data_IF_019120519269
#
_entry.id   IF_019120519269
#
_cell.length_a   1.000
_cell.length_b   1.000
_cell.length_c   1.000
_cell.angle_alpha   90.00
_cell.angle_beta   90.00
_cell.angle_gamma   90.00
#
_symmetry.space_group_name_H-M   'P 1'
#
loop_
_entity.id
_entity.type
_entity.pdbx_description
1 polymer ?
#
# COMPACT_ATOMS: atom_id res chain seq x y z
N UNK A 1 -8.87 29.80 -9.21
CA UNK A 1 -10.10 29.07 -9.82
C UNK A 1 -10.54 27.86 -8.95
N UNK A 2 -11.33 27.82 -8.70
CA UNK A 2 -12.14 26.20 -7.97
C UNK A 2 -12.96 25.67 -8.65
N UNK A 3 -12.54 24.51 -9.36
CA UNK A 3 -13.56 23.62 -10.20
C UNK A 3 -14.49 22.68 -9.10
N UNK A 4 -15.76 22.95 -8.97
CA UNK A 4 -16.87 22.29 -7.88
C UNK A 4 -17.34 21.14 -9.25
N UNK A 5 -16.82 19.68 -8.85
CA UNK A 5 -17.30 18.78 -9.95
C UNK A 5 -18.85 18.29 -8.94
N UNK A 6 -19.61 18.74 -9.45
CA UNK A 6 -21.03 18.24 -8.89
C UNK A 6 -21.12 17.11 -9.22
N UNK A 7 -20.98 16.23 -8.31
CA UNK A 7 -21.49 14.48 -8.60
C UNK A 7 -22.94 14.09 -8.93
N UNK A 8 -23.68 14.66 -9.75
CA UNK A 8 -25.09 14.02 -10.07
C UNK A 8 -24.70 12.34 -9.96
N UNK A 9 -25.92 12.12 -9.16
CA UNK A 9 -25.93 10.31 -8.77
C UNK A 9 -27.28 10.31 -10.00
N UNK A 10 -26.21 9.16 -10.46
CA UNK A 10 -26.89 7.88 -11.68
C UNK A 10 -27.46 8.18 -12.86
N UNK A 11 -26.01 8.31 -13.78
CA UNK A 11 -25.97 8.37 -14.76
C UNK A 11 -26.30 6.49 -15.44
N UNK A 12 -26.81 6.91 -15.87
CA UNK A 12 -27.11 5.07 -16.87
C UNK A 12 -26.46 4.90 -17.49
N UNK A 13 -24.90 4.18 -17.45
CA UNK A 13 -23.76 3.86 -18.21
C UNK A 13 -24.26 2.72 -18.96
N UNK A 14 -24.31 3.19 -20.24
CA UNK A 14 -24.08 2.22 -21.59
C UNK A 14 -23.03 2.22 -22.14
N UNK A 15 -22.36 0.82 -21.78
CA UNK A 15 -21.24 0.49 -22.14
C UNK A 15 -21.07 -0.54 -23.56
N UNK A 16 -20.65 -0.23 -24.53
CA UNK A 16 -20.87 -0.86 -25.36
C UNK A 16 -19.72 -1.63 -25.71
N UNK A 17 -20.22 -2.89 -26.77
CA UNK A 17 -19.65 -4.09 -26.80
C UNK A 17 -18.33 -4.45 -26.57
N UNK A 18 -17.44 -3.05 -27.50
CA UNK A 18 -16.24 -3.65 -28.39
C UNK A 18 -15.17 -2.88 -26.65
N UNK A 19 -15.72 -1.95 -26.00
CA UNK A 19 -15.15 -1.70 -24.44
C UNK A 19 -15.69 -2.84 -23.49
N UNK A 20 -16.28 -3.40 -23.47
CA UNK A 20 -16.99 -4.94 -22.36
C UNK A 20 -15.33 -5.76 -23.28
N UNK A 21 -15.40 -5.83 -24.51
CA UNK A 21 -14.30 -6.76 -25.15
C UNK A 21 -13.16 -6.80 -24.44
N UNK A 22 -12.79 -5.34 -24.44
CA UNK A 22 -11.57 -4.54 -24.06
C UNK A 22 -11.34 -5.03 -22.74
N UNK A 23 -12.04 -4.80 -21.55
CA UNK A 23 -12.33 -5.32 -20.44
C UNK A 23 -12.26 -6.75 -20.21
N UNK A 24 -12.56 -7.50 -20.67
CA UNK A 24 -12.30 -8.81 -20.82
C UNK A 24 -10.85 -9.15 -21.34
N UNK A 25 -10.40 -8.86 -22.05
CA UNK A 25 -8.91 -8.76 -22.76
C UNK A 25 -8.08 -8.56 -21.72
N UNK A 26 -8.18 -7.46 -20.95
CA UNK A 26 -7.19 -6.56 -19.96
C UNK A 26 -7.15 -7.48 -18.70
N UNK A 27 -8.46 -7.81 -18.26
CA UNK A 27 -8.81 -8.70 -17.63
C UNK A 27 -8.24 -10.33 -17.59
N UNK A 28 -8.47 -10.70 -18.39
CA UNK A 28 -7.77 -12.42 -18.95
C UNK A 28 -6.18 -11.50 -19.08
N UNK A 29 -5.23 -10.53 -19.33
CA UNK A 29 -4.18 -10.37 -19.39
C UNK A 29 -3.33 -10.32 -18.07
N UNK A 30 -4.21 -9.33 -17.37
CA UNK A 30 -4.07 -9.26 -15.65
C UNK A 30 -4.25 -10.76 -14.79
N UNK A 31 -4.90 -11.97 -15.61
CA UNK A 31 -5.16 -12.80 -14.67
C UNK A 31 -4.09 -13.30 -15.13
N UNK A 32 -3.62 -13.82 -16.31
CA UNK A 32 -2.45 -14.43 -16.89
C UNK A 32 -0.77 -14.05 -16.34
N UNK A 33 -0.30 -12.76 -15.58
CA UNK A 33 0.80 -12.04 -15.58
C UNK A 33 0.59 -12.25 -14.00
N UNK A 34 -0.87 -12.44 -13.29
CA UNK A 34 -0.24 -12.84 -12.54
C UNK A 34 -0.25 -10.99 -10.91
N UNK A 35 -1.14 -10.75 -10.44
CA UNK A 35 -0.75 -9.44 -9.27
C UNK A 35 0.72 -10.12 -9.10
N UNK A 36 1.42 -8.93 -9.14
CA UNK A 36 3.01 -9.41 -8.69
C UNK A 36 2.56 -9.05 -6.92
N UNK A 37 3.26 -10.72 -6.65
CA UNK A 37 3.16 -10.77 -5.12
C UNK A 37 3.61 -10.00 -4.08
N UNK A 38 2.76 -9.69 -3.33
CA UNK A 38 3.38 -8.64 -2.39
C UNK A 38 4.87 -9.05 -1.71
N UNK A 39 5.81 -8.32 -1.46
CA UNK A 39 6.96 -9.17 -0.67
C UNK A 39 6.86 -9.66 1.06
N UNK A 40 7.11 -10.25 1.37
CA UNK A 40 6.83 -10.53 2.60
C UNK A 40 7.20 -9.22 3.90
N UNK A 41 5.99 -9.15 4.37
CA UNK A 41 6.47 -8.15 5.42
C UNK A 41 6.56 -9.27 6.86
N UNK A 42 7.54 -8.52 7.71
CA UNK A 42 7.12 -9.33 9.38
C UNK A 42 7.33 -8.29 10.23
N UNK A 43 7.78 -7.84 11.40
CA UNK A 43 7.89 -7.38 12.73
C UNK A 43 8.46 -7.88 13.52
N UNK A 44 9.48 -6.98 14.23
CA UNK A 44 10.45 -7.36 15.14
C UNK A 44 10.04 -6.30 16.33
N UNK A 45 9.83 -6.46 17.38
CA UNK A 45 9.63 -5.70 18.23
C UNK A 45 11.04 -5.16 19.29
N UNK A 46 11.88 -4.63 18.81
CA UNK A 46 13.62 -4.17 19.45
C UNK A 46 13.37 -3.78 20.76
N UNK A 47 12.58 -2.67 21.35
CA UNK A 47 12.90 -1.96 22.74
C UNK A 47 11.08 -1.81 22.77
N UNK A 48 11.42 -1.40 24.27
CA UNK A 48 9.55 -0.97 24.55
C UNK A 48 9.22 0.23 23.98
N UNK A 49 7.93 0.22 23.03
CA UNK A 49 7.24 1.35 22.40
C UNK A 49 7.93 1.20 20.92
N UNK A 50 8.82 0.44 20.15
CA UNK A 50 9.72 0.49 18.90
C UNK A 50 9.34 -0.82 18.14
N UNK A 51 9.14 -0.73 16.88
CA UNK A 51 8.73 -2.02 16.22
C UNK A 51 9.55 -1.74 15.03
N UNK A 52 10.54 -2.78 14.48
CA UNK A 52 10.78 -2.88 12.83
C UNK A 52 10.23 -3.47 12.24
N UNK A 53 9.96 -3.20 10.91
CA UNK A 53 9.45 -3.76 9.70
C UNK A 53 10.90 -4.11 9.21
N UNK A 54 10.58 -5.91 8.24
CA UNK A 54 11.35 -6.32 7.43
C UNK A 54 10.62 -6.74 6.29
N UNK A 55 10.97 -6.02 5.02
CA UNK A 55 10.13 -5.92 3.75
C UNK A 55 10.65 -6.60 2.90
N UNK A 56 10.54 -8.09 2.50
CA UNK A 56 11.46 -9.28 1.75
C UNK A 56 12.41 -8.94 2.13
N UNK A 57 13.03 -9.07 3.21
CA UNK A 57 14.64 -9.10 4.11
C UNK A 57 15.01 -7.98 4.02
N UNK A 58 14.41 -6.51 3.65
CA UNK A 58 15.21 -5.65 3.91
C UNK A 58 14.43 -4.84 4.96
N UNK A 59 15.19 -3.67 5.69
CA UNK A 59 14.83 -2.77 6.42
C UNK A 59 13.26 -2.48 5.92
N UNK A 60 11.91 -1.88 6.80
CA UNK A 60 11.13 -1.55 5.79
C UNK A 60 10.62 0.02 6.30
N UNK A 61 11.32 -0.23 7.42
CA UNK A 61 10.87 1.10 8.26
C UNK A 61 10.62 0.55 9.50
N UNK A 62 10.64 1.70 10.80
CA UNK A 62 9.45 1.22 11.81
C UNK A 62 8.43 2.20 12.36
N UNK A 63 7.73 1.57 13.81
CA UNK A 63 7.18 2.48 13.92
C UNK A 63 7.35 2.63 15.75
N UNK A 64 7.30 3.80 16.06
CA UNK A 64 7.68 4.23 17.59
C UNK A 64 6.31 4.65 17.94
N UNK A 65 6.41 4.07 19.67
CA UNK A 65 5.58 4.65 20.21
C UNK A 65 5.67 6.25 20.75
N UNK A 66 4.88 7.11 21.14
CA UNK A 66 5.24 8.56 21.22
C UNK A 66 4.08 9.03 22.01
N UNK A 67 4.05 9.44 22.95
CA UNK A 67 2.93 10.11 23.79
C UNK A 67 1.49 9.56 23.64
N UNK A 68 1.60 7.89 23.84
CA UNK A 68 0.47 7.27 23.64
C UNK A 68 -0.28 7.49 22.02
N UNK A 69 0.46 7.89 20.85
CA UNK A 69 0.54 7.47 19.36
C UNK A 69 1.69 6.82 18.92
N UNK A 70 1.43 6.03 17.68
CA UNK A 70 1.99 5.34 17.00
C UNK A 70 2.84 6.10 16.00
N UNK A 71 3.94 6.30 15.47
CA UNK A 71 4.51 7.02 14.38
C UNK A 71 4.97 6.29 13.55
N UNK A 72 4.68 6.02 12.26
CA UNK A 72 5.32 5.41 11.41
C UNK A 72 6.50 6.21 10.60
N UNK A 73 7.59 5.12 10.44
CA UNK A 73 8.58 6.22 9.41
C UNK A 73 8.91 4.69 8.57
N UNK A 74 8.75 5.29 7.15
CA UNK A 74 9.62 4.21 5.97
C UNK A 74 10.98 3.78 5.84
N UNK A 75 11.34 3.33 5.54
CA UNK A 75 12.92 2.68 4.77
C UNK A 75 13.64 4.22 4.85
N UNK A 76 13.49 5.49 4.49
CA UNK A 76 14.36 6.30 4.65
C UNK A 76 14.12 7.47 5.86
N UNK A 77 13.48 6.68 6.75
CA UNK A 77 13.24 7.44 7.72
C UNK A 77 12.22 9.01 7.97
N UNK A 78 11.06 8.84 6.45
CA UNK A 78 10.17 10.11 6.76
C UNK A 78 8.98 9.36 7.20
N UNK A 79 8.44 10.08 7.86
CA UNK A 79 7.10 10.03 9.02
C UNK A 79 5.70 9.45 7.85
N UNK A 80 5.31 8.44 7.34
CA UNK A 80 4.49 8.01 6.83
C UNK A 80 2.89 8.96 7.22
N UNK A 81 2.97 8.75 8.77
CA UNK A 81 1.94 9.62 10.07
C UNK A 81 2.20 9.06 11.13
N UNK A 82 0.97 9.72 11.54
CA UNK A 82 0.80 8.94 13.12
C UNK A 82 -0.52 8.49 13.57
N UNK A 83 -0.56 7.70 14.31
CA UNK A 83 -1.60 6.83 14.54
C UNK A 83 -2.52 6.73 15.71
N UNK A 84 -3.60 6.12 15.92
CA UNK A 84 -3.95 5.80 17.59
C UNK A 84 -3.38 4.81 17.86
N UNK A 85 -3.30 3.34 16.66
CA UNK A 85 -2.69 2.07 17.19
C UNK A 85 -1.77 1.59 16.43
N UNK A 86 -0.73 0.60 16.96
CA UNK A 86 -0.12 -0.04 16.39
C UNK A 86 -0.79 -0.71 15.31
N UNK A 87 -1.74 -1.59 15.18
CA UNK A 87 -2.42 -2.10 13.93
C UNK A 87 -2.35 -0.80 12.52
N UNK A 88 -2.98 -0.05 12.95
CA UNK A 88 -3.19 1.22 12.24
C UNK A 88 -1.95 1.70 11.49
N UNK A 89 -0.82 1.70 12.18
CA UNK A 89 0.28 2.65 11.86
C UNK A 89 1.55 1.32 10.99
N UNK A 90 1.17 0.07 11.44
CA UNK A 90 2.16 -1.37 10.68
C UNK A 90 1.06 -1.36 9.28
N UNK A 91 -0.27 -1.02 9.08
CA UNK A 91 -1.11 -1.68 7.96
C UNK A 91 -0.70 -0.32 6.97
N UNK A 92 -0.29 1.20 7.73
CA UNK A 92 -0.14 2.34 6.88
C UNK A 92 1.12 2.27 6.36
N UNK A 93 1.98 1.61 7.17
CA UNK A 93 3.34 1.53 6.40
C UNK A 93 3.62 0.31 5.76
N UNK A 94 2.57 -0.57 5.72
CA UNK A 94 3.06 -1.95 4.58
C UNK A 94 1.99 -1.43 3.06
N UNK A 95 1.04 -0.33 3.35
CA UNK A 95 0.76 0.13 2.12
C UNK A 95 1.99 0.84 1.53
N UNK A 96 2.48 1.99 2.00
CA UNK A 96 3.18 2.59 1.77
C UNK A 96 4.43 1.91 1.13
N UNK A 97 5.14 0.82 2.01
CA UNK A 97 6.37 0.18 0.97
C UNK A 97 5.52 -0.66 -0.16
N UNK A 98 4.55 -1.04 -0.38
CA UNK A 98 4.24 -1.50 -1.62
C UNK A 98 3.89 -0.32 -3.11
N UNK A 99 3.97 0.88 -2.44
CA UNK A 99 3.82 1.35 -3.16
C UNK A 99 5.56 1.97 -3.47
N UNK A 100 5.86 2.05 -2.61
CA UNK A 100 7.43 2.55 -2.53
C UNK A 100 8.18 1.80 -2.92
N UNK A 101 8.41 0.32 -2.84
CA UNK A 101 9.61 -0.78 -2.65
C UNK A 101 9.12 -1.53 -4.19
N UNK A 102 8.10 -1.68 -5.42
CA UNK A 102 7.74 -2.14 -5.69
C UNK A 102 8.69 -2.97 -6.57
N UNK A 103 10.01 -3.19 -6.58
CA UNK A 103 11.11 -4.11 -7.17
C UNK A 103 11.51 -4.60 -6.33
N UNK A 104 11.42 -5.11 -4.69
CA UNK A 104 11.47 -6.08 -3.62
C UNK A 104 10.59 -6.65 -4.18
N UNK A 105 8.92 -6.81 -4.74
CA UNK A 105 8.45 -7.45 -5.09
C UNK A 105 8.76 -8.45 -5.98
N UNK A 106 9.72 -8.26 -6.78
CA UNK A 106 9.72 -9.10 -7.61
C UNK A 106 11.16 -9.47 -6.84
N UNK A 107 11.24 -11.07 -6.47
CA UNK A 107 12.01 -11.91 -6.35
C UNK A 107 13.39 -11.22 -8.01
N UNK A 108 14.78 -10.63 -7.56
CA UNK A 108 15.43 -10.78 -8.30
C UNK A 108 16.46 -12.09 -8.37
N UNK A 109 16.05 -12.74 -9.34
CA UNK A 109 16.41 -13.42 -9.83
C UNK A 109 18.30 -13.53 -9.62
#
# INVERSE_FOLDING_TARGET
MSTTVQTDSRAEVTLDTDTVDTIAILEADAAVHGRPARAKLTWSQEDDGEWVATYGGYFGGSVDKRDGRYVASDTFGLVVGDFASLEEAQGRLADQLHVMLPPVIRPVE
#
